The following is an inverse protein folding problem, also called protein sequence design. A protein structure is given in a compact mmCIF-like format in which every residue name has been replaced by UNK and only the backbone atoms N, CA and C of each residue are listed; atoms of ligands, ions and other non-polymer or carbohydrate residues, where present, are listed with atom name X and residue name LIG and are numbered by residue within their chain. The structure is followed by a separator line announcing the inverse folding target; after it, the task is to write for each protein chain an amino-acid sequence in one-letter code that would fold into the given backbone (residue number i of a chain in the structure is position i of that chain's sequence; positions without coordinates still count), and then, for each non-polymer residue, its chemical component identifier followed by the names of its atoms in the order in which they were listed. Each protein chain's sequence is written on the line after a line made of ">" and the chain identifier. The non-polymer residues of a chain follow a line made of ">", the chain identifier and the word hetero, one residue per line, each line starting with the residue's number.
data_IF_878085415232
#
_entry.id   IF_878085415232
#
_cell.length_a   1.000
_cell.length_b   1.000
_cell.length_c   1.000
_cell.angle_alpha   90.00
_cell.angle_beta   90.00
_cell.angle_gamma   90.00
#
_symmetry.space_group_name_H-M   'P 1'
#
loop_
_entity.id
_entity.type
_entity.pdbx_description
1 polymer ?
#
# COMPACT_ATOMS: atom_id res chain seq x y z
N UNK A 1 47.03 -20.12 -28.52
CA UNK A 1 45.52 -19.45 -28.70
C UNK A 1 44.44 -19.33 -28.02
N UNK A 2 44.24 -20.79 -27.40
CA UNK A 2 43.05 -20.33 -26.31
C UNK A 2 42.85 -19.34 -25.08
N UNK A 3 44.29 -19.83 -24.81
CA UNK A 3 44.21 -18.09 -23.62
C UNK A 3 43.58 -17.07 -23.89
N UNK A 4 44.09 -16.56 -25.01
CA UNK A 4 44.35 -15.26 -25.79
C UNK A 4 42.80 -15.25 -25.99
N UNK A 5 42.09 -16.00 -26.35
CA UNK A 5 40.39 -16.05 -27.12
C UNK A 5 39.70 -15.76 -25.52
N UNK A 6 39.87 -16.85 -24.54
CA UNK A 6 39.60 -16.55 -23.03
C UNK A 6 40.01 -15.67 -22.64
N UNK A 7 41.13 -14.93 -22.53
CA UNK A 7 41.23 -13.31 -21.98
C UNK A 7 40.47 -12.13 -22.93
N UNK A 8 39.98 -12.40 -24.26
CA UNK A 8 38.64 -11.34 -24.97
C UNK A 8 37.43 -11.71 -24.49
N UNK A 9 37.25 -12.63 -23.97
CA UNK A 9 35.25 -13.27 -23.12
C UNK A 9 35.86 -12.45 -21.91
N UNK A 10 36.37 -11.85 -21.46
CA UNK A 10 36.45 -11.07 -20.00
C UNK A 10 35.80 -12.09 -18.76
N UNK A 11 36.53 -13.51 -18.40
CA UNK A 11 35.57 -13.24 -17.58
C UNK A 11 36.12 -13.18 -16.23
N UNK A 12 34.64 -12.46 -15.78
CA UNK A 12 34.85 -12.19 -13.96
C UNK A 12 34.89 -13.49 -13.11
N UNK A 13 35.64 -13.06 -11.52
CA UNK A 13 35.31 -14.02 -10.61
C UNK A 13 34.83 -13.57 -9.58
N UNK A 14 33.39 -13.62 -9.03
CA UNK A 14 33.05 -13.20 -7.60
C UNK A 14 33.88 -13.67 -6.32
N UNK A 15 34.41 -13.15 -5.79
CA UNK A 15 34.80 -13.45 -4.38
C UNK A 15 33.97 -12.58 -2.78
N UNK A 16 33.10 -13.67 -2.33
CA UNK A 16 32.69 -13.19 -1.32
C UNK A 16 32.71 -13.45 -0.10
N UNK A 17 32.88 -12.25 0.93
CA UNK A 17 33.93 -12.49 2.20
C UNK A 17 32.76 -11.61 3.41
N UNK A 18 32.34 -12.06 4.49
CA UNK A 18 31.80 -11.46 5.73
C UNK A 18 32.60 -10.42 6.47
N UNK A 19 32.21 -9.76 6.75
CA UNK A 19 33.15 -8.42 7.83
C UNK A 19 32.30 -8.09 8.36
N UNK A 20 32.49 -8.34 9.88
CA UNK A 20 31.53 -7.39 10.69
C UNK A 20 32.08 -6.22 10.82
N UNK A 21 31.41 -5.09 10.51
CA UNK A 21 31.89 -3.55 11.15
C UNK A 21 31.42 -3.34 11.97
N UNK A 22 31.33 -2.01 12.73
CA UNK A 22 32.15 -1.51 13.76
C UNK A 22 30.60 -0.43 13.67
N UNK A 23 30.51 -0.03 12.62
CA UNK A 23 29.34 1.46 12.82
C UNK A 23 28.97 0.66 11.18
N UNK A 24 27.50 0.71 10.61
CA UNK A 24 26.69 0.71 9.46
C UNK A 24 26.13 1.71 9.11
N UNK A 25 25.96 1.83 8.10
CA UNK A 25 24.36 2.69 7.78
C UNK A 25 22.99 2.22 7.88
N UNK A 26 22.17 2.90 9.09
CA UNK A 26 20.89 1.75 9.17
C UNK A 26 20.30 2.10 7.47
N UNK A 27 19.49 1.10 6.90
CA UNK A 27 19.01 1.41 6.07
C UNK A 27 17.37 1.79 5.82
N UNK A 28 17.43 2.11 4.60
CA UNK A 28 16.24 2.88 4.48
C UNK A 28 14.61 1.87 4.98
N UNK A 29 13.88 1.84 5.64
CA UNK A 29 13.03 1.10 6.01
C UNK A 29 11.48 1.33 5.28
N UNK A 30 11.15 0.32 4.39
CA UNK A 30 9.70 1.12 3.71
C UNK A 30 8.53 0.33 4.57
N UNK A 31 7.79 0.88 4.69
CA UNK A 31 6.63 -0.19 5.23
C UNK A 31 5.00 0.54 4.62
N UNK A 32 4.33 -0.13 4.45
CA UNK A 32 3.23 0.31 3.65
C UNK A 32 1.65 -0.41 4.58
N UNK A 33 0.52 -0.03 5.00
CA UNK A 33 -0.68 -0.72 5.36
C UNK A 33 -1.33 -1.38 4.21
N UNK A 34 -1.45 -2.76 4.23
CA UNK A 34 -2.35 -3.41 3.33
C UNK A 34 -3.74 -2.99 3.30
N UNK A 35 -4.08 -1.86 3.87
CA UNK A 35 -5.27 -1.65 3.41
C UNK A 35 -4.99 -0.22 2.89
N UNK A 36 -5.38 -0.38 1.28
CA UNK A 36 -4.89 0.57 0.61
C UNK A 36 -5.73 1.89 0.83
N UNK A 37 -6.96 1.93 1.24
CA UNK A 37 -7.98 2.65 1.52
C UNK A 37 -8.42 3.16 2.72
N UNK A 38 -8.89 3.94 2.94
CA UNK A 38 -9.71 4.53 4.40
C UNK A 38 -11.15 4.00 4.21
N UNK A 39 -11.85 3.62 4.32
CA UNK A 39 -13.53 3.70 3.86
C UNK A 39 -14.49 5.08 4.57
N UNK A 40 -13.81 5.56 5.64
CA UNK A 40 -14.28 6.75 6.18
C UNK A 40 -13.75 8.11 5.15
N UNK A 41 -12.52 7.87 4.40
CA UNK A 41 -12.55 8.60 3.20
C UNK A 41 -13.13 8.58 2.11
N UNK A 42 -13.30 7.45 1.62
CA UNK A 42 -13.45 7.31 0.66
C UNK A 42 -15.27 7.97 0.22
N UNK A 43 -15.36 8.63 -0.88
CA UNK A 43 -16.82 10.03 -1.16
C UNK A 43 -17.39 8.82 -2.29
N UNK A 44 -18.52 9.73 -2.60
CA UNK A 44 -19.47 9.02 -3.12
C UNK A 44 -18.78 9.17 -4.76
N UNK A 45 -18.17 10.21 -5.37
CA UNK A 45 -17.32 10.14 -6.41
C UNK A 45 -16.44 8.97 -6.81
N UNK A 46 -15.75 8.83 -5.79
CA UNK A 46 -14.25 8.00 -5.36
C UNK A 46 -15.80 6.41 -5.96
N UNK A 47 -16.10 6.16 -4.59
CA UNK A 47 -17.28 4.77 -5.67
C UNK A 47 -17.64 4.62 -6.97
N UNK A 48 -18.37 6.06 -7.49
CA UNK A 48 -18.59 5.95 -8.61
C UNK A 48 -17.61 5.95 -9.51
N UNK A 49 -16.17 6.10 -9.33
CA UNK A 49 -15.33 5.96 -10.57
C UNK A 49 -14.44 4.80 -10.36
N UNK A 50 -14.39 4.19 -9.03
CA UNK A 50 -13.55 3.49 -8.74
C UNK A 50 -14.33 2.26 -7.56
N UNK A 51 -15.39 2.45 -7.93
CA UNK A 51 -16.26 1.07 -6.66
C UNK A 51 -15.95 -0.13 -7.40
N UNK A 52 -16.18 -0.25 -9.07
CA UNK A 52 -16.07 -1.58 -9.51
C UNK A 52 -14.30 -2.46 -9.18
N UNK A 53 -13.25 -1.31 -9.39
CA UNK A 53 -11.93 -1.55 -9.26
C UNK A 53 -11.68 -2.09 -7.56
N UNK A 54 -12.19 -1.11 -6.73
CA UNK A 54 -12.04 -1.77 -5.11
C UNK A 54 -13.19 -2.65 -5.34
N UNK A 55 -13.76 -4.02 -6.08
CA UNK A 55 -14.85 -4.67 -5.56
C UNK A 55 -15.66 -4.46 -4.78
N UNK A 56 -16.21 -3.55 -4.82
CA UNK A 56 -17.30 -2.84 -3.54
C UNK A 56 -18.40 -2.44 -4.34
N UNK A 57 -18.21 -2.28 -5.71
CA UNK A 57 -19.62 -2.06 -6.98
C UNK A 57 -19.11 -3.54 -7.90
N UNK A 58 -20.46 -3.56 -9.02
CA UNK A 58 -20.48 -4.70 -9.71
C UNK A 58 -20.60 -3.13 -10.72
N UNK A 59 -20.80 -4.20 -12.11
CA UNK A 59 -20.56 -3.16 -13.41
C UNK A 59 -22.10 -2.56 -13.23
N UNK A 60 -23.48 -2.96 -12.54
CA UNK A 60 -24.28 -2.26 -12.59
C UNK A 60 -24.59 -1.10 -11.55
N UNK A 61 -23.56 -0.54 -10.73
CA UNK A 61 -23.36 0.49 -9.93
C UNK A 61 -23.82 -0.21 -8.45
N UNK A 62 -24.13 -1.40 -7.96
CA UNK A 62 -24.85 -1.93 -7.22
C UNK A 62 -24.12 -2.87 -6.29
N UNK A 63 -24.34 -2.80 -4.79
CA UNK A 63 -23.22 -3.32 -3.93
C UNK A 63 -23.35 -4.65 -4.65
N UNK A 64 -22.05 -5.30 -5.13
CA UNK A 64 -21.41 -6.63 -4.79
C UNK A 64 -21.41 -7.69 -3.95
N UNK A 65 -21.57 -7.88 -2.63
CA UNK A 65 -21.41 -8.33 -2.02
C UNK A 65 -21.86 -7.71 -0.91
N UNK A 66 -23.52 -7.63 -0.45
CA UNK A 66 -23.84 -7.76 1.02
C UNK A 66 -23.62 -8.25 2.08
N UNK A 67 -23.63 -9.57 1.76
CA UNK A 67 -23.93 -10.42 2.97
C UNK A 67 -22.52 -10.55 3.74
N UNK A 68 -21.36 -10.02 3.22
CA UNK A 68 -19.87 -10.44 3.95
C UNK A 68 -19.62 -8.54 4.88
N UNK A 69 -20.50 -7.82 4.55
CA UNK A 69 -20.42 -6.53 5.21
C UNK A 69 -21.18 -6.66 6.52
N UNK A 70 -20.43 -5.84 7.72
CA UNK A 70 -21.34 -5.37 8.87
C UNK A 70 -22.46 -4.41 8.42
N UNK A 71 -23.60 -4.14 9.20
CA UNK A 71 -24.85 -3.77 8.92
C UNK A 71 -24.33 -2.56 8.80
N UNK A 72 -23.59 -1.70 10.15
CA UNK A 72 -23.16 -0.57 10.11
C UNK A 72 -22.44 -0.21 8.73
N UNK A 73 -21.83 -0.55 8.56
CA UNK A 73 -20.48 -0.58 7.20
C UNK A 73 -21.57 -0.86 5.78
N UNK A 74 -22.65 -1.51 5.91
CA UNK A 74 -23.33 -1.86 5.02
C UNK A 74 -24.69 -0.83 4.46
N UNK A 75 -24.67 -0.24 5.63
CA UNK A 75 -25.71 0.93 5.89
C UNK A 75 -24.96 2.17 4.90
N UNK A 76 -23.76 2.15 5.84
CA UNK A 76 -23.06 3.98 5.11
C UNK A 76 -22.64 3.29 3.57
N UNK A 77 -22.07 2.15 3.70
CA UNK A 77 -21.98 1.69 1.72
C UNK A 77 -23.12 1.99 0.91
N UNK A 78 -24.24 1.73 1.52
CA UNK A 78 -25.38 2.10 0.51
C UNK A 78 -25.84 3.52 0.48
N UNK A 79 -25.68 4.67 1.53
CA UNK A 79 -26.01 5.85 1.86
C UNK A 79 -24.87 6.19 0.83
N UNK A 80 -23.31 5.91 0.51
CA UNK A 80 -22.60 6.56 -0.23
C UNK A 80 -22.53 5.72 -1.67
N UNK A 81 -23.90 4.92 -1.95
CA UNK A 81 -23.63 4.19 -3.27
C UNK A 81 -24.52 4.80 -3.53
N UNK A 82 -25.52 5.54 -3.25
CA UNK A 82 -26.93 6.20 -3.68
C UNK A 82 -26.56 7.06 -4.72
N UNK A 83 -26.70 7.11 -5.94
CA UNK A 83 -26.39 7.75 -7.35
C UNK A 83 -27.62 8.19 -7.94
N UNK A 84 -28.51 8.16 -7.02
CA UNK A 84 -29.51 8.71 -7.91
C UNK A 84 -29.75 10.35 -7.89
N UNK A 85 -29.85 11.11 -8.79
CA UNK A 85 -29.71 12.63 -9.33
C UNK A 85 -28.45 12.62 -9.06
N UNK A 86 -27.41 11.59 -9.48
CA UNK A 86 -25.61 12.33 -8.69
C UNK A 86 -24.93 12.92 -10.33
N UNK A 87 -24.19 13.95 -10.26
CA UNK A 87 -23.37 14.21 -11.42
C UNK A 87 -22.31 14.18 -10.82
N UNK A 88 -20.98 13.13 -11.34
CA UNK A 88 -20.10 12.85 -11.72
C UNK A 88 -19.08 14.25 -11.48
N UNK A 89 -18.15 13.72 -10.94
CA UNK A 89 -16.81 15.10 -10.65
C UNK A 89 -15.79 14.19 -11.61
N UNK A 90 -15.03 15.35 -12.17
CA UNK A 90 -13.69 14.76 -12.44
C UNK A 90 -12.81 14.09 -11.64
N UNK A 91 -12.30 13.05 -11.40
CA UNK A 91 -11.34 11.72 -10.73
C UNK A 91 -10.30 11.66 -11.10
N UNK A 92 -9.28 11.71 -9.66
CA UNK A 92 -7.92 11.55 -10.29
C UNK A 92 -7.33 10.19 -9.12
N UNK A 93 -6.80 9.20 -9.65
CA UNK A 93 -6.54 8.15 -8.98
C UNK A 93 -5.19 8.40 -7.68
N UNK A 94 -4.24 9.85 -7.64
CA UNK A 94 -3.51 9.87 -6.59
C UNK A 94 -4.33 9.65 -5.22
N UNK A 95 -3.37 9.01 -4.79
CA UNK A 95 -4.38 8.06 -3.43
C UNK A 95 -3.88 8.92 -2.26
N UNK A 96 -3.47 9.96 -2.31
CA UNK A 96 -2.75 11.22 -1.14
C UNK A 96 -3.82 11.75 -0.41
N UNK A 97 -5.32 11.48 -0.54
CA UNK A 97 -7.10 11.94 0.11
C UNK A 97 -7.22 10.56 0.92
N UNK A 98 -7.18 9.34 0.20
CA UNK A 98 -7.92 8.24 0.22
C UNK A 98 -6.84 7.41 1.23
N UNK A 99 -5.62 7.02 1.16
CA UNK A 99 -4.63 6.63 1.70
C UNK A 99 -4.19 6.98 3.17
N UNK A 100 -3.66 6.25 3.90
CA UNK A 100 -3.46 6.14 5.41
C UNK A 100 -2.07 7.05 5.96
N UNK A 101 -3.21 8.40 6.67
CA UNK A 101 -1.81 8.82 7.25
C UNK A 101 -0.81 8.37 8.19
N UNK A 102 0.47 8.62 8.18
CA UNK A 102 1.64 7.84 8.98
C UNK A 102 1.36 8.15 10.39
N UNK A 103 0.75 9.65 10.68
CA UNK A 103 0.22 10.27 11.77
C UNK A 103 -0.37 9.49 12.81
N UNK A 104 -1.71 8.66 12.72
CA UNK A 104 -2.79 8.04 12.61
C UNK A 104 -2.48 6.59 12.53
N UNK A 105 -1.28 6.46 12.41
CA UNK A 105 -0.43 4.82 12.64
C UNK A 105 -0.09 4.89 13.61
N UNK A 106 1.08 5.84 13.59
CA UNK A 106 2.19 6.01 14.69
C UNK A 106 1.74 6.47 16.07
N UNK A 107 -0.06 6.95 16.60
CA UNK A 107 -0.71 7.51 17.45
C UNK A 107 -0.18 6.33 18.70
N UNK A 108 -0.42 4.78 18.38
CA UNK A 108 0.04 3.79 19.25
C UNK A 108 1.26 3.22 19.42
N UNK A 109 2.40 4.10 18.43
CA UNK A 109 3.75 3.98 18.83
C UNK A 109 4.50 4.97 19.91
N UNK A 110 3.62 5.24 21.23
CA UNK A 110 4.61 5.44 22.41
C UNK A 110 5.40 4.25 22.95
N UNK A 111 5.59 3.41 22.08
CA UNK A 111 6.37 2.21 22.44
C UNK A 111 8.08 2.74 21.84
N UNK A 112 8.97 3.25 23.31
CA UNK A 112 10.30 3.41 22.77
C UNK A 112 11.02 2.34 21.97
N UNK A 113 11.47 2.53 20.49
CA UNK A 113 11.72 1.94 19.64
C UNK A 113 13.60 1.48 20.02
N UNK A 114 13.72 1.81 20.79
CA UNK A 114 15.28 2.13 21.58
C UNK A 114 15.84 1.10 22.32
N UNK A 115 14.80 -0.28 22.55
CA UNK A 115 14.99 -1.25 23.48
C UNK A 115 15.45 -2.68 22.92
N UNK A 116 15.54 -2.70 21.48
CA UNK A 116 15.55 -3.87 20.93
C UNK A 116 16.48 -4.28 19.61
N UNK A 117 17.28 -3.38 19.64
CA UNK A 117 18.29 -3.74 18.71
C UNK A 117 19.68 -3.30 19.12
N UNK A 118 19.93 -3.55 20.53
CA UNK A 118 21.27 -3.34 21.38
C UNK A 118 21.24 -4.45 22.42
N UNK A 119 21.40 -5.69 21.73
CA UNK A 119 22.12 -6.71 22.84
C UNK A 119 23.11 -7.76 21.79
N UNK A 120 24.25 -7.71 22.59
CA UNK A 120 24.59 -9.45 21.73
C UNK A 120 24.25 -10.57 22.20
#
# INVERSE_FOLDING_TARGET
>A
MDRVVYYLEYPHVTKLDEVAATNLTFPAVTFCNLNEFRFSKITRNDLYHVGELLALLNNDHQIANPHLAEPEVLAALKDKANFNNFKPKLFNMTISTTGRDMTSMTCCYNAPFEERIATP
#
